data_IF_146568072469
#
_entry.id   IF_146568072469
#
_cell.length_a   1.000
_cell.length_b   1.000
_cell.length_c   1.000
_cell.angle_alpha   90.00
_cell.angle_beta   90.00
_cell.angle_gamma   90.00
#
_symmetry.space_group_name_H-M   'P 1'
#
loop_
_entity.id
_entity.type
_entity.pdbx_description
1 polymer ?
#
# COMPACT_ATOMS: atom_id res chain seq x y z
N UNK A 1 -6.65 -21.49 22.11
CA UNK A 1 -7.89 -21.67 21.11
C UNK A 1 -7.97 -20.55 20.06
N UNK A 2 -7.36 -19.69 19.73
CA UNK A 2 -7.76 -18.86 18.42
C UNK A 2 -9.03 -18.87 17.90
N UNK A 3 -10.55 -18.18 18.04
CA UNK A 3 -11.28 -18.43 17.63
C UNK A 3 -11.45 -17.93 16.12
N UNK A 4 -11.39 -18.47 15.57
CA UNK A 4 -12.12 -18.51 13.79
C UNK A 4 -12.76 -17.19 13.33
N UNK A 5 -13.40 -16.83 14.19
CA UNK A 5 -14.04 -15.73 14.05
C UNK A 5 -13.83 -14.42 14.48
N UNK A 6 -12.90 -14.53 15.47
CA UNK A 6 -11.58 -13.12 15.11
C UNK A 6 -10.91 -13.23 14.64
N UNK A 7 -10.42 -13.75 13.54
CA UNK A 7 -9.15 -13.90 12.34
C UNK A 7 -10.27 -13.56 11.21
N UNK A 8 -11.51 -14.03 11.15
CA UNK A 8 -12.39 -13.01 10.17
C UNK A 8 -12.41 -11.56 9.81
N UNK A 9 -13.01 -11.09 11.85
CA UNK A 9 -12.76 -9.61 11.91
C UNK A 9 -11.82 -9.29 11.37
N UNK A 10 -11.15 -9.04 12.08
CA UNK A 10 -9.48 -8.58 11.73
C UNK A 10 -9.02 -8.81 10.28
N UNK A 11 -9.26 -10.16 9.73
CA UNK A 11 -9.01 -9.91 8.10
C UNK A 11 -9.67 -8.68 7.47
N UNK A 12 -11.31 -8.74 7.77
CA UNK A 12 -11.84 -7.60 6.96
C UNK A 12 -12.03 -6.55 7.16
N UNK A 13 -11.78 -6.46 8.92
CA UNK A 13 -11.11 -4.74 8.92
C UNK A 13 -9.93 -4.28 8.21
N UNK A 14 -8.99 -4.82 8.05
CA UNK A 14 -8.00 -5.21 7.72
C UNK A 14 -7.99 -4.84 6.12
N UNK A 15 -9.04 -5.72 5.16
CA UNK A 15 -8.83 -5.64 3.84
C UNK A 15 -9.74 -3.98 3.84
N UNK A 16 -10.69 -3.27 4.32
CA UNK A 16 -11.32 -2.80 4.40
C UNK A 16 -11.07 -1.57 4.88
N UNK A 17 -9.76 -1.78 5.58
CA UNK A 17 -8.76 -0.24 6.28
C UNK A 17 -7.68 -0.30 4.96
N UNK A 18 -7.17 -1.15 4.19
CA UNK A 18 -6.33 -1.35 3.02
C UNK A 18 -6.35 -0.67 1.53
N UNK A 19 -7.73 -1.25 1.75
CA UNK A 19 -8.74 -0.68 0.06
C UNK A 19 -8.62 1.34 0.60
N UNK A 20 -9.98 1.30 1.69
CA UNK A 20 -9.93 3.00 1.75
C UNK A 20 -8.48 3.80 2.08
N UNK A 21 -7.23 3.07 2.39
CA UNK A 21 -6.16 3.60 2.44
C UNK A 21 -5.39 4.26 1.29
N UNK A 22 -5.72 3.02 0.04
CA UNK A 22 -5.30 3.01 -1.64
C UNK A 22 -6.12 4.04 -1.97
N UNK A 23 -7.95 4.36 -1.36
CA UNK A 23 -8.54 4.86 -2.37
C UNK A 23 -8.46 6.34 -2.01
N UNK A 24 -7.75 6.82 -0.83
CA UNK A 24 -7.87 8.41 -0.43
C UNK A 24 -6.29 8.42 -0.28
N UNK A 25 -5.05 7.69 -0.66
CA UNK A 25 -3.65 7.96 -0.96
C UNK A 25 -3.67 7.43 -2.61
N UNK A 26 -4.30 7.37 -3.65
CA UNK A 26 -3.78 6.67 -4.82
C UNK A 26 -3.89 7.96 -5.95
N UNK A 27 -4.50 9.16 -5.85
CA UNK A 27 -4.36 10.42 -5.80
C UNK A 27 -3.08 10.97 -6.11
N UNK A 28 -2.28 10.61 -4.97
CA UNK A 28 -0.92 11.17 -4.51
C UNK A 28 0.07 10.48 -5.43
N UNK A 29 -0.33 8.85 -5.57
CA UNK A 29 0.37 8.41 -6.54
C UNK A 29 0.61 8.69 -7.69
N UNK A 30 -0.59 8.86 -8.43
CA UNK A 30 -1.10 9.33 -9.41
C UNK A 30 0.13 10.52 -10.13
N UNK A 31 -0.17 11.35 -9.19
CA UNK A 31 0.41 12.44 -9.18
C UNK A 31 1.72 12.28 -9.34
N UNK A 32 2.58 11.79 -8.49
CA UNK A 32 4.16 11.48 -7.92
C UNK A 32 4.39 10.70 -9.53
N UNK A 33 4.12 10.05 -9.39
CA UNK A 33 4.35 9.12 -11.14
C UNK A 33 4.27 9.49 -12.25
N UNK A 34 2.96 10.59 -11.99
CA UNK A 34 2.99 11.73 -13.14
C UNK A 34 3.69 12.72 -13.36
N UNK A 35 4.82 13.13 -12.48
CA UNK A 35 5.60 14.42 -12.16
C UNK A 35 7.03 13.38 -12.55
N UNK A 36 7.33 12.28 -11.79
CA UNK A 36 8.37 11.39 -11.84
C UNK A 36 8.47 11.15 -13.40
N UNK A 37 7.48 10.57 -14.43
CA UNK A 37 7.82 10.30 -15.56
C UNK A 37 7.32 11.33 -16.41
N UNK A 38 7.56 12.48 -16.06
CA UNK A 38 7.11 13.66 -16.94
C UNK A 38 8.44 13.69 -18.11
N UNK A 39 8.54 14.04 -19.29
CA UNK A 39 9.52 14.42 -19.89
C UNK A 39 9.86 15.26 -19.64
N UNK A 40 11.71 15.08 -19.95
CA UNK A 40 12.61 16.11 -19.10
C UNK A 40 12.61 17.53 -20.30
N UNK A 41 12.10 18.42 -19.66
CA UNK A 41 12.15 19.91 -20.69
C UNK A 41 13.49 20.29 -21.63
N UNK A 42 13.40 20.64 -22.87
CA UNK A 42 14.50 20.45 -24.08
C UNK A 42 14.54 21.99 -23.29
N UNK A 43 15.80 22.76 -24.05
CA UNK A 43 16.59 24.27 -23.38
C UNK A 43 15.41 24.83 -24.27
N UNK A 44 14.97 26.17 -23.31
CA UNK A 44 13.97 27.28 -23.49
C UNK A 44 12.80 26.77 -23.14
N UNK A 45 12.22 25.72 -22.81
CA UNK A 45 10.87 24.74 -22.89
C UNK A 45 10.61 24.90 -21.39
N UNK A 46 9.46 24.97 -20.74
CA UNK A 46 8.55 24.90 -19.29
C UNK A 46 8.54 23.40 -19.27
N UNK A 47 8.89 22.66 -18.25
CA UNK A 47 8.52 21.53 -17.68
C UNK A 47 7.18 21.02 -17.87
N UNK A 48 6.52 19.78 -18.41
CA UNK A 48 5.06 19.38 -18.74
C UNK A 48 4.46 20.30 -17.06
N UNK A 49 4.78 19.60 -16.10
CA UNK A 49 4.12 20.02 -14.96
C UNK A 49 5.18 20.97 -14.16
N UNK A 50 4.82 22.01 -13.25
CA UNK A 50 6.08 22.81 -12.74
C UNK A 50 5.74 22.94 -11.53
N UNK A 51 4.80 21.37 -10.83
CA UNK A 51 4.82 21.26 -9.31
C UNK A 51 3.70 20.04 -9.23
N UNK A 52 3.64 19.62 -8.26
CA UNK A 52 2.38 18.39 -7.51
C UNK A 52 0.70 19.28 -7.79
N UNK A 53 0.75 20.46 -7.58
CA UNK A 53 -0.57 21.64 -7.95
C UNK A 53 -1.24 21.50 -8.81
N UNK A 54 0.50 22.14 -9.53
CA UNK A 54 0.13 22.15 -11.36
C UNK A 54 -0.26 20.93 -11.70
N UNK A 55 0.47 20.03 -11.76
CA UNK A 55 -0.18 18.63 -12.28
C UNK A 55 -1.69 18.13 -12.04
N UNK A 56 -2.12 18.26 -10.69
CA UNK A 56 -3.66 17.97 -10.43
C UNK A 56 -4.04 19.04 -11.05
N UNK A 57 -4.07 20.35 -11.12
CA UNK A 57 -5.21 21.08 -12.22
C UNK A 57 -5.52 20.46 -13.64
N UNK A 58 -3.91 20.12 -14.07
CA UNK A 58 -3.90 19.85 -15.68
C UNK A 58 -4.89 18.50 -15.82
N UNK A 59 -4.57 17.96 -14.72
CA UNK A 59 -5.12 16.32 -14.65
C UNK A 59 -6.61 16.31 -14.55
N UNK A 60 -7.00 17.41 -13.68
CA UNK A 60 -8.03 17.40 -13.77
C UNK A 60 -9.36 18.33 -15.14
N UNK A 61 -8.02 19.15 -15.42
CA UNK A 61 -8.90 19.74 -16.23
C UNK A 61 -8.50 18.59 -18.14
N UNK A 62 -7.75 18.38 -18.11
CA UNK A 62 -7.70 17.28 -18.98
C UNK A 62 -8.38 16.00 -18.72
N UNK A 63 -8.71 14.94 -17.87
CA UNK A 63 -8.81 14.15 -17.53
C UNK A 63 -10.36 13.67 -16.52
N UNK A 64 -10.36 14.98 -16.13
CA UNK A 64 -11.57 15.27 -14.88
C UNK A 64 -11.24 14.35 -13.69
N UNK A 65 -12.10 14.55 -12.60
CA UNK A 65 -12.08 13.63 -11.40
C UNK A 65 -11.28 12.12 -11.42
N UNK A 66 -11.86 11.47 -12.37
CA UNK A 66 -11.43 9.98 -12.78
C UNK A 66 -9.96 10.04 -13.54
N UNK A 67 -9.28 10.95 -14.07
CA UNK A 67 -7.77 11.09 -13.92
C UNK A 67 -6.92 10.75 -12.96
N UNK A 68 -7.28 11.28 -11.74
CA UNK A 68 -6.44 10.63 -10.69
C UNK A 68 -6.63 9.84 -10.02
N UNK A 69 -7.18 8.64 -10.52
CA UNK A 69 -7.14 7.23 -10.17
C UNK A 69 -7.13 5.97 -11.35
N UNK A 70 -6.73 6.93 -12.54
CA UNK A 70 -6.48 5.78 -13.91
C UNK A 70 -5.48 5.24 -13.17
N UNK A 71 -5.53 4.01 -13.28
CA UNK A 71 -4.49 3.31 -12.94
C UNK A 71 -4.77 2.14 -11.20
N UNK A 72 -5.82 2.71 -10.84
CA UNK A 72 -5.37 2.05 -9.22
C UNK A 72 -6.17 0.38 -9.36
N UNK A 73 -6.99 0.01 -10.19
CA UNK A 73 -7.60 -1.47 -10.58
C UNK A 73 -6.42 -2.37 -10.55
N UNK A 74 -4.50 -2.21 -10.70
CA UNK A 74 -3.81 -2.90 -10.36
C UNK A 74 -3.44 -3.21 -8.93
N UNK A 75 -3.58 -2.16 -8.26
CA UNK A 75 -3.08 -2.18 -6.44
C UNK A 75 -4.29 -2.70 -6.01
N UNK A 76 -5.42 -2.48 -6.23
CA UNK A 76 -6.66 -3.19 -5.60
C UNK A 76 -6.80 -4.57 -5.59
N UNK A 77 -6.45 -4.91 -7.21
CA UNK A 77 -6.64 -6.46 -7.42
C UNK A 77 -5.72 -7.01 -6.58
N UNK A 78 -4.36 -6.37 -6.27
CA UNK A 78 -3.33 -7.55 -5.58
C UNK A 78 -3.69 -6.97 -3.90
N UNK A 79 -4.29 -6.07 -3.70
CA UNK A 79 -4.63 -6.31 -2.04
C UNK A 79 -4.57 -7.51 -0.80
N UNK A 80 -5.78 -8.40 -1.92
CA UNK A 80 -5.94 -9.29 -1.11
C UNK A 80 -5.00 -10.33 -0.93
N UNK A 81 -3.90 -10.42 -2.11
CA UNK A 81 -3.03 -11.07 -1.93
C UNK A 81 -2.08 -10.85 -1.12
N UNK A 82 -1.95 -9.21 -1.20
CA UNK A 82 -0.67 -8.94 -0.45
C UNK A 82 -0.94 -9.40 1.22
N UNK A 83 -2.36 -8.81 1.20
CA UNK A 83 -2.55 -9.08 2.78
C UNK A 83 -2.46 -10.57 3.21
N UNK A 84 -2.92 -11.95 2.32
CA UNK A 84 -2.84 -13.10 2.60
C UNK A 84 -1.30 -13.89 2.88
N UNK A 85 -0.55 -12.60 1.76
CA UNK A 85 1.22 -13.30 2.34
C UNK A 85 1.52 -12.93 3.20
N UNK A 86 0.81 -11.42 3.86
CA UNK A 86 1.69 -10.82 5.62
C UNK A 86 0.84 -11.74 6.04
N UNK A 87 -0.76 -12.05 6.51
CA UNK A 87 -0.59 -12.97 7.60
C UNK A 87 -0.35 -14.40 7.10
N UNK A 88 0.10 -14.52 6.64
CA UNK A 88 0.63 -16.47 6.05
C UNK A 88 2.19 -16.10 7.08
N UNK A 89 2.71 -15.20 6.27
CA UNK A 89 4.60 -15.23 6.58
C UNK A 89 4.30 -14.58 8.64
N UNK A 90 3.64 -13.93 8.92
CA UNK A 90 3.49 -13.38 10.31
C UNK A 90 2.43 -14.00 10.96
N UNK A 91 2.08 -15.37 10.55
CA UNK A 91 1.48 -16.62 11.56
C UNK A 91 2.56 -17.16 11.55
N UNK A 92 3.32 -17.56 10.63
CA UNK A 92 4.58 -18.63 10.70
C UNK A 92 5.74 -18.18 11.50
N UNK A 93 6.10 -16.71 10.94
CA UNK A 93 7.14 -16.32 12.15
C UNK A 93 6.79 -16.36 13.49
N UNK A 94 5.75 -15.59 13.80
CA UNK A 94 4.94 -15.66 15.45
C UNK A 94 5.28 -17.00 16.04
N UNK A 95 4.56 -18.27 15.20
CA UNK A 95 4.80 -19.61 15.67
C UNK A 95 5.86 -20.34 15.91
N UNK A 96 6.54 -19.61 15.25
CA UNK A 96 8.74 -20.28 15.38
C UNK A 96 9.27 -19.85 16.17
N UNK A 97 8.84 -18.07 16.66
CA UNK A 97 9.33 -17.11 17.31
C UNK A 97 9.01 -17.31 19.20
N UNK A 98 7.26 -17.65 19.15
CA UNK A 98 6.96 -17.77 20.48
C UNK A 98 7.38 -18.57 21.50
N UNK A 99 8.04 -18.46 22.60
CA UNK A 99 8.12 -19.70 23.51
C UNK A 99 7.40 -19.99 24.30
N UNK A 100 6.34 -19.14 24.22
CA UNK A 100 5.34 -19.53 25.30
C UNK A 100 3.78 -18.92 24.41
N UNK A 101 3.03 -19.99 24.12
CA UNK A 101 1.34 -19.79 24.33
C UNK A 101 0.50 -18.55 25.14
N UNK A 102 1.11 -17.23 24.66
CA UNK A 102 0.69 -16.23 25.48
C UNK A 102 1.48 -14.79 25.71
N UNK A 103 2.74 -15.32 25.53
CA UNK A 103 3.70 -14.32 26.33
C UNK A 103 3.98 -13.01 24.98
N UNK A 104 3.74 -11.83 25.66
CA UNK A 104 4.03 -10.53 24.84
C UNK A 104 5.64 -10.73 24.12
N UNK A 105 5.42 -10.34 22.34
CA UNK A 105 6.88 -10.53 22.15
C UNK A 105 7.98 -9.61 22.17
N UNK A 106 9.15 -9.66 22.50
CA UNK A 106 10.03 -8.31 22.62
C UNK A 106 9.84 -7.58 21.01
N UNK A 107 10.16 -6.21 21.34
CA UNK A 107 10.44 -5.38 19.98
C UNK A 107 11.28 -5.81 19.06
N UNK A 108 12.00 -6.21 19.59
CA UNK A 108 13.45 -6.91 18.80
C UNK A 108 12.72 -7.88 17.58
N UNK A 109 11.99 -8.39 18.21
CA UNK A 109 10.92 -10.23 17.80
C UNK A 109 9.88 -9.23 16.68
N UNK A 110 9.43 -8.47 16.93
CA UNK A 110 8.42 -7.55 16.44
C UNK A 110 9.02 -7.03 15.14
N UNK A 111 9.91 -6.31 15.03
CA UNK A 111 11.07 -5.99 14.30
C UNK A 111 11.38 -7.21 13.21
N UNK A 112 12.17 -8.27 13.67
CA UNK A 112 12.26 -9.87 12.54
C UNK A 112 11.05 -9.84 11.53
N UNK A 113 9.82 -9.86 12.50
CA UNK A 113 8.80 -10.69 11.85
C UNK A 113 8.14 -9.55 10.92
N UNK A 114 8.24 -8.01 11.14
CA UNK A 114 7.74 -7.02 10.08
C UNK A 114 8.80 -7.32 8.56
N UNK A 115 9.93 -7.16 9.09
CA UNK A 115 11.25 -7.46 8.38
C UNK A 115 10.76 -9.08 7.19
N UNK A 116 10.77 -9.89 7.82
CA UNK A 116 10.66 -11.37 7.39
C UNK A 116 9.06 -11.32 6.36
N UNK A 117 8.16 -11.01 6.94
CA UNK A 117 7.00 -10.27 6.09
C UNK A 117 7.10 -9.86 5.05
N UNK A 118 7.76 -8.50 5.42
CA UNK A 118 8.44 -7.22 4.05
C UNK A 118 9.40 -8.38 2.79
N UNK A 119 9.79 -9.08 3.22
CA UNK A 119 10.80 -9.69 1.93
C UNK A 119 9.64 -10.99 1.55
N UNK A 120 8.46 -11.40 1.77
CA UNK A 120 8.01 -12.56 1.55
C UNK A 120 6.93 -11.32 0.07
N UNK A 121 6.63 -10.48 0.71
CA UNK A 121 5.84 -9.31 -0.06
C UNK A 121 6.32 -9.19 -1.08
N UNK A 122 7.12 -8.55 -1.22
CA UNK A 122 8.44 -8.17 -2.11
C UNK A 122 8.30 -9.34 -3.39
#
# INVERSE_FOLDING_TARGET
MVMIGDVAKDLTAGTIGGAAQLICGHPFDTIKVKLQSQPTPLPGQAPKYTGAIDAVKKTIAAEGLGGLYKGMGAPLATVAAFNAVLFIVKGQLVAHLRSEPGASLSINQHVVCGAGAGVGVL
#
